data_IF_578925482259
#
_entry.id   IF_578925482259
#
_cell.length_a   1.000
_cell.length_b   1.000
_cell.length_c   1.000
_cell.angle_alpha   90.00
_cell.angle_beta   90.00
_cell.angle_gamma   90.00
#
_symmetry.space_group_name_H-M   'P 1'
#
loop_
_entity.id
_entity.type
_entity.pdbx_description
1 polymer ?
#
# COMPACT_ATOMS: atom_id res chain seq x y z
N UNK A 1 19.85 3.19 13.03
CA UNK A 1 19.33 1.73 13.36
C UNK A 1 18.41 1.60 12.54
N UNK A 2 18.58 0.42 11.77
CA UNK A 2 17.60 0.14 10.26
C UNK A 2 16.24 0.57 10.73
N UNK A 3 15.00 0.98 9.71
CA UNK A 3 13.97 1.69 10.67
C UNK A 3 13.09 -0.13 10.86
N UNK A 4 12.24 -0.23 11.94
CA UNK A 4 11.53 -1.39 12.38
C UNK A 4 10.13 -1.85 12.00
N UNK A 5 9.85 -1.98 10.97
CA UNK A 5 8.01 -2.13 10.17
C UNK A 5 7.70 -3.04 10.79
N UNK A 6 6.50 -2.36 10.96
CA UNK A 6 5.68 -4.01 12.12
C UNK A 6 5.24 -4.91 10.79
N UNK A 7 4.91 -6.15 11.38
CA UNK A 7 4.71 -7.48 10.77
C UNK A 7 3.98 -8.35 11.16
N UNK A 8 2.31 -8.33 10.76
CA UNK A 8 1.46 -9.19 11.54
C UNK A 8 1.73 -10.25 11.35
N UNK A 9 1.89 -10.88 12.84
CA UNK A 9 2.26 -12.51 12.96
C UNK A 9 1.57 -13.43 13.32
N UNK A 10 -0.23 -13.23 13.37
CA UNK A 10 -0.85 -13.78 13.48
C UNK A 10 -1.45 -14.23 14.91
N UNK A 11 -1.48 -15.40 15.07
CA UNK A 11 -2.28 -16.44 16.33
C UNK A 11 -3.70 -15.60 16.94
N UNK A 12 -4.03 -16.51 18.23
CA UNK A 12 -5.32 -16.10 18.39
C UNK A 12 -5.25 -15.63 19.97
N UNK A 13 -6.08 -14.53 20.77
CA UNK A 13 -5.86 -13.68 21.48
C UNK A 13 -6.58 -15.32 22.69
N UNK A 14 -6.48 -14.84 23.96
CA UNK A 14 -6.86 -15.32 24.89
C UNK A 14 -8.47 -15.31 25.32
N UNK A 15 -9.23 -16.33 25.35
CA UNK A 15 -10.64 -15.89 25.80
C UNK A 15 -11.23 -14.96 26.88
N UNK A 16 -10.06 -14.07 27.74
CA UNK A 16 -10.20 -13.65 28.90
C UNK A 16 -10.04 -12.11 28.12
N UNK A 17 -10.00 -11.85 27.01
CA UNK A 17 -9.98 -10.56 26.37
C UNK A 17 -11.32 -9.68 26.14
N UNK A 18 -11.21 -8.59 26.74
CA UNK A 18 -12.51 -7.84 26.56
C UNK A 18 -12.13 -7.49 25.23
N UNK A 19 -13.98 -7.18 24.53
CA UNK A 19 -14.07 -7.29 23.08
C UNK A 19 -14.06 -5.62 22.75
N UNK A 20 -13.64 -4.57 23.66
CA UNK A 20 -13.83 -3.31 23.27
C UNK A 20 -12.63 -3.31 22.52
N UNK A 21 -12.47 -2.74 21.18
CA UNK A 21 -11.64 -2.13 20.47
C UNK A 21 -11.39 -1.19 19.59
N UNK A 22 -10.40 -0.73 18.90
CA UNK A 22 -10.18 0.56 17.67
C UNK A 22 -10.98 0.44 16.69
N UNK A 23 -11.85 -1.04 16.19
CA UNK A 23 -12.34 -1.15 15.02
C UNK A 23 -13.50 -0.35 14.94
N UNK A 24 -13.21 0.60 13.76
CA UNK A 24 -14.34 1.78 13.20
C UNK A 24 -14.82 1.33 11.97
N UNK A 25 -15.83 1.73 11.65
CA UNK A 25 -16.41 1.70 9.88
C UNK A 25 -17.63 3.13 9.59
N UNK A 26 -17.29 4.00 9.42
CA UNK A 26 -18.45 4.97 8.70
C UNK A 26 -18.79 5.14 7.35
N UNK A 27 -19.65 6.19 7.54
CA UNK A 27 -19.71 6.57 5.98
C UNK A 27 -18.34 7.35 5.40
N UNK A 28 -17.45 7.53 6.13
CA UNK A 28 -15.78 8.52 5.45
C UNK A 28 -14.78 7.43 5.55
N UNK A 29 -14.79 6.82 6.52
CA UNK A 29 -13.55 6.43 6.96
C UNK A 29 -13.49 4.69 7.26
N UNK A 30 -12.68 3.77 7.59
CA UNK A 30 -12.56 2.61 8.41
C UNK A 30 -11.36 2.44 9.21
N UNK A 31 -11.42 2.14 10.32
CA UNK A 31 -9.96 2.10 11.02
C UNK A 31 -9.90 0.05 11.42
N UNK A 32 -9.05 -0.24 10.83
CA UNK A 32 -8.85 -1.85 10.92
C UNK A 32 -7.71 -2.21 11.56
N UNK A 33 -7.76 -2.25 13.24
CA UNK A 33 -6.23 -2.22 14.36
C UNK A 33 -5.76 -3.57 13.96
N UNK A 34 -4.11 -3.46 14.07
CA UNK A 34 -3.43 -5.05 13.92
C UNK A 34 -4.31 -5.96 14.65
N UNK A 35 -4.75 -6.07 15.69
CA UNK A 35 -5.40 -7.08 16.47
C UNK A 35 -6.89 -7.99 15.67
N UNK A 36 -7.04 -7.54 14.36
CA UNK A 36 -7.77 -8.36 13.69
C UNK A 36 -7.33 -8.96 12.55
N UNK A 37 -5.17 -8.91 12.37
CA UNK A 37 -4.54 -9.62 11.64
C UNK A 37 -4.47 -11.34 12.12
N UNK A 38 -5.46 -12.01 12.33
CA UNK A 38 -5.35 -13.02 13.03
C UNK A 38 -5.19 -14.64 12.23
N UNK A 39 -4.74 -15.24 12.38
CA UNK A 39 -4.72 -17.12 11.68
C UNK A 39 -5.47 -17.72 11.12
N UNK A 40 -6.90 -17.24 11.56
CA UNK A 40 -8.69 -18.01 11.38
C UNK A 40 -8.72 -17.08 10.01
N UNK A 41 -8.63 -15.44 10.40
CA UNK A 41 -8.85 -14.95 8.66
C UNK A 41 -7.66 -14.93 7.68
N UNK A 42 -6.89 -15.49 7.60
CA UNK A 42 -5.98 -15.53 6.39
C UNK A 42 -6.71 -16.06 5.40
N UNK A 43 -6.33 -15.38 4.42
CA UNK A 43 -6.69 -16.35 3.11
C UNK A 43 -5.66 -16.97 2.06
N UNK A 44 -5.73 -17.77 1.19
CA UNK A 44 -4.90 -18.44 0.13
C UNK A 44 -5.41 -17.88 -1.36
N UNK A 45 -3.84 -17.89 -1.98
CA UNK A 45 -4.15 -17.61 -3.09
C UNK A 45 -3.83 -18.48 -4.74
N UNK A 46 -4.25 -18.83 -5.39
CA UNK A 46 -3.85 -19.87 -6.45
C UNK A 46 -2.52 -19.70 -6.88
N UNK A 47 -1.58 -20.96 -6.90
CA UNK A 47 -0.27 -20.47 -7.74
C UNK A 47 0.69 -20.00 -6.36
N UNK A 48 0.33 -19.71 -5.62
CA UNK A 48 0.98 -19.47 -3.93
C UNK A 48 1.27 -20.90 -3.11
N UNK A 49 2.67 -20.93 -3.01
CA UNK A 49 3.40 -22.48 -2.27
C UNK A 49 3.12 -21.78 -0.81
N UNK A 50 3.07 -22.33 0.07
CA UNK A 50 3.69 -22.24 1.87
C UNK A 50 3.19 -20.64 2.20
N UNK A 51 2.24 -20.06 1.66
CA UNK A 51 2.26 -18.88 1.57
C UNK A 51 0.28 -18.82 2.27
N UNK A 52 -0.10 -17.61 3.07
CA UNK A 52 -0.91 -17.42 3.91
C UNK A 52 -0.92 -15.31 3.32
N UNK A 53 -2.24 -14.80 3.68
CA UNK A 53 -2.02 -13.58 3.57
C UNK A 53 -3.14 -12.70 4.52
N UNK A 54 -3.36 -11.53 5.16
CA UNK A 54 -4.25 -10.61 4.89
C UNK A 54 -5.07 -9.61 4.09
N UNK A 55 -6.23 -9.63 3.58
CA UNK A 55 -6.94 -9.24 2.98
C UNK A 55 -7.24 -7.75 3.49
N UNK A 56 -6.93 -6.57 3.43
CA UNK A 56 -7.13 -5.09 3.80
C UNK A 56 -7.51 -4.25 3.36
N UNK A 57 -7.47 -4.41 2.07
CA UNK A 57 -8.30 -3.26 1.12
C UNK A 57 -9.29 -3.91 -0.07
N UNK A 58 -10.03 -4.33 -0.80
CA UNK A 58 -10.17 -4.40 -2.18
C UNK A 58 -11.35 -3.72 -2.69
N UNK A 59 -11.82 -3.76 -3.93
CA UNK A 59 -12.71 -2.83 -4.67
C UNK A 59 -14.00 -3.47 -4.19
N UNK A 60 -14.55 -2.44 -3.39
CA UNK A 60 -16.29 -2.62 -3.56
C UNK A 60 -16.74 -1.45 -3.69
N UNK A 61 -18.01 -1.24 -4.61
CA UNK A 61 -18.65 -0.11 -4.57
C UNK A 61 -19.22 0.63 -3.05
N UNK A 62 -18.76 2.17 -3.28
CA UNK A 62 -19.22 2.74 -2.44
C UNK A 62 -18.14 2.88 -0.86
N UNK A 63 -17.18 2.21 -1.21
CA UNK A 63 -16.10 1.90 0.00
C UNK A 63 -14.88 2.66 -0.57
N UNK A 64 -14.32 1.37 -1.23
CA UNK A 64 -12.95 1.16 -1.72
C UNK A 64 -12.90 0.89 -3.60
N UNK A 65 -12.90 1.81 -4.36
CA UNK A 65 -13.13 1.61 -6.10
C UNK A 65 -11.82 1.19 -6.41
N UNK A 66 -10.54 1.58 -6.41
CA UNK A 66 -9.57 1.24 -6.95
C UNK A 66 -7.95 0.73 -6.53
N UNK A 67 -8.43 0.13 -5.65
CA UNK A 67 -6.84 -0.54 -4.67
C UNK A 67 -7.30 -2.13 -4.35
N UNK A 68 -6.69 -2.92 -4.31
CA UNK A 68 -6.51 -3.97 -3.59
C UNK A 68 -5.07 -4.21 -2.66
N UNK A 69 -5.46 -4.19 -1.29
CA UNK A 69 -4.18 -4.27 -0.62
C UNK A 69 -4.05 -5.69 -0.19
N UNK A 70 -2.55 -6.51 0.11
CA UNK A 70 -2.41 -7.89 0.47
C UNK A 70 -1.22 -7.16 1.74
N UNK A 71 -1.58 -8.00 2.44
CA UNK A 71 0.10 -8.30 3.60
C UNK A 71 0.30 -9.94 3.80
N UNK A 72 1.24 -9.86 2.93
CA UNK A 72 1.61 -11.59 2.38
C UNK A 72 2.36 -12.24 3.61
N UNK A 73 2.45 -13.17 3.80
CA UNK A 73 3.14 -14.31 4.41
C UNK A 73 3.74 -15.68 3.89
N UNK A 74 4.90 -15.56 3.66
CA UNK A 74 5.57 -16.81 2.86
C UNK A 74 6.37 -17.19 3.43
N UNK A 75 6.41 -18.79 3.69
CA UNK A 75 7.23 -19.09 4.40
C UNK A 75 8.64 -19.87 3.79
N UNK A 76 9.76 -20.50 4.06
CA UNK A 76 10.81 -20.37 3.90
C UNK A 76 10.76 -21.52 3.15
N UNK A 77 10.85 -21.31 1.60
CA UNK A 77 10.73 -22.13 0.35
C UNK A 77 9.08 -22.59 -0.55
N UNK A 78 8.34 -21.26 0.21
CA UNK A 78 7.45 -20.94 0.02
C UNK A 78 7.97 -19.49 -1.85
N UNK A 79 6.56 -19.50 -2.42
CA UNK A 79 6.59 -18.34 -3.35
C UNK A 79 5.14 -18.57 -4.54
N UNK A 80 5.96 -17.69 -5.39
CA UNK A 80 4.99 -18.07 -6.65
C UNK A 80 5.89 -18.04 -7.75
N UNK A 81 5.73 -18.69 -8.96
CA UNK A 81 5.95 -18.56 -10.52
C UNK A 81 4.85 -18.14 -11.40
N UNK A 82 3.65 -17.55 -11.17
CA UNK A 82 2.60 -16.81 -11.60
C UNK A 82 1.87 -16.26 -10.55
N UNK A 83 1.95 -15.18 -9.63
CA UNK A 83 1.47 -14.69 -8.90
C UNK A 83 0.16 -13.84 -8.83
N UNK A 84 0.36 -12.82 -9.90
CA UNK A 84 -0.66 -12.09 -10.50
C UNK A 84 -1.33 -12.75 -11.69
N UNK A 85 -2.38 -12.59 -11.89
CA UNK A 85 -3.47 -13.31 -12.85
C UNK A 85 -4.27 -12.36 -13.17
N UNK A 86 -4.76 -11.05 -12.82
CA UNK A 86 -5.42 -10.52 -13.24
C UNK A 86 -4.76 -9.27 -14.87
N UNK A 87 -5.34 -9.39 -15.68
CA UNK A 87 -4.64 -8.77 -17.13
C UNK A 87 -4.75 -7.22 -16.40
N UNK A 88 -3.81 -6.69 -17.09
CA UNK A 88 -3.81 -5.23 -16.62
C UNK A 88 -3.35 -4.16 -15.28
N UNK A 89 -3.07 -5.56 -14.49
CA UNK A 89 -2.91 -5.35 -12.92
C UNK A 89 -1.66 -5.05 -12.70
N UNK A 90 -1.28 -3.38 -12.43
CA UNK A 90 0.24 -3.15 -11.75
C UNK A 90 0.54 -3.62 -10.52
N UNK A 91 0.83 -3.51 -10.07
CA UNK A 91 1.76 -4.48 -8.78
C UNK A 91 2.83 -3.40 -7.88
N UNK A 92 2.95 -2.91 -6.51
CA UNK A 92 3.60 -2.73 -5.69
C UNK A 92 4.29 -3.63 -4.34
N UNK A 93 5.49 -4.27 -4.41
CA UNK A 93 5.66 -5.27 -3.40
C UNK A 93 6.66 -3.90 -2.49
N UNK A 94 6.30 -4.03 -0.79
CA UNK A 94 7.41 -3.50 0.04
C UNK A 94 7.39 -4.95 1.03
N UNK A 95 8.48 -4.49 0.86
CA UNK A 95 8.87 -5.58 2.14
C UNK A 95 9.49 -5.20 3.84
N UNK A 96 8.79 -5.97 4.45
CA UNK A 96 8.68 -5.31 5.99
C UNK A 96 9.60 -6.11 6.53
N UNK A 97 9.26 -7.57 6.47
CA UNK A 97 9.85 -8.85 7.18
C UNK A 97 10.69 -9.64 6.45
N UNK A 98 12.16 -10.23 6.92
CA UNK A 98 12.78 -11.21 5.73
C UNK A 98 12.68 -10.54 4.61
N UNK A 99 13.23 -11.66 3.43
CA UNK A 99 13.72 -11.85 2.29
C UNK A 99 13.01 -12.07 1.15
N UNK A 100 12.77 -11.24 0.02
CA UNK A 100 12.27 -11.66 -1.02
C UNK A 100 13.31 -12.20 -2.20
N UNK A 101 13.29 -13.21 -3.14
CA UNK A 101 13.80 -13.11 -4.38
C UNK A 101 13.01 -12.88 -5.24
N UNK A 102 12.79 -11.67 -5.87
CA UNK A 102 11.81 -11.29 -6.51
C UNK A 102 12.57 -11.58 -8.60
N UNK A 103 11.97 -12.64 -9.56
CA UNK A 103 12.84 -12.44 -10.68
C UNK A 103 11.11 -11.88 -11.53
N UNK A 104 11.98 -10.48 -12.14
CA UNK A 104 10.77 -9.96 -13.08
C UNK A 104 11.90 -9.52 -14.40
N UNK A 105 10.99 -9.97 -15.25
CA UNK A 105 11.74 -9.62 -17.01
C UNK A 105 13.19 -10.45 -17.06
N UNK A 106 13.38 -11.46 -16.70
CA UNK A 106 14.41 -12.09 -16.77
C UNK A 106 15.67 -11.78 -16.09
N UNK A 107 15.27 -10.66 -14.88
CA UNK A 107 16.21 -10.35 -13.82
C UNK A 107 16.41 -10.65 -12.37
N UNK A 108 16.87 -11.02 -11.67
CA UNK A 108 16.74 -11.68 -10.04
C UNK A 108 17.07 -10.24 -9.04
N UNK A 109 15.90 -10.16 -8.19
CA UNK A 109 16.49 -9.21 -7.50
C UNK A 109 16.28 -9.82 -5.98
N UNK A 110 17.24 -9.20 -4.51
CA UNK A 110 16.63 -9.27 -3.86
C UNK A 110 16.39 -8.05 -2.67
N UNK A 111 15.08 -8.37 -2.54
CA UNK A 111 14.44 -7.22 -1.76
C UNK A 111 14.68 -7.49 -0.12
N UNK A 112 15.12 -6.60 0.66
CA UNK A 112 15.48 -6.74 2.16
C UNK A 112 14.06 -5.57 2.80
N UNK A 113 13.74 -5.69 4.12
CA UNK A 113 13.36 -5.17 4.52
C UNK A 113 13.88 -3.68 4.13
N UNK A 114 12.26 -2.66 3.90
CA UNK A 114 12.10 -1.26 3.09
C UNK A 114 12.27 -1.44 1.58
N UNK A 115 12.67 -3.01 1.04
CA UNK A 115 12.85 -2.96 -0.58
C UNK A 115 11.30 -3.09 -1.31
N UNK A 116 11.11 -1.73 -2.02
CA UNK A 116 10.65 -1.56 -3.11
C UNK A 116 10.91 -2.28 -4.31
N UNK A 117 9.45 -3.04 -4.98
CA UNK A 117 10.02 -2.77 -5.84
C UNK A 117 7.73 -2.72 -6.67
N UNK A 118 7.79 -1.72 -7.96
CA UNK A 118 6.59 -1.47 -9.00
C UNK A 118 6.98 -2.19 -9.82
N UNK A 119 5.80 -2.71 -10.12
CA UNK A 119 5.77 -3.81 -11.60
C UNK A 119 4.56 -3.13 -12.70
N UNK A 120 4.72 -3.14 -13.47
CA UNK A 120 3.99 -3.14 -14.58
C UNK A 120 2.87 -3.79 -14.98
N UNK A 121 1.85 -3.77 -16.07
CA UNK A 121 0.95 -4.74 -15.76
C UNK A 121 1.47 -5.73 -16.87
N UNK A 122 2.74 -4.87 -17.60
CA UNK A 122 3.57 -6.71 -19.08
C UNK A 122 4.42 -7.53 -18.16
N UNK A 123 4.37 -6.60 -16.53
CA UNK A 123 5.35 -7.40 -16.14
C UNK A 123 5.82 -8.90 -15.90
N UNK A 124 6.40 -9.96 -16.31
CA UNK A 124 6.80 -11.25 -15.97
C UNK A 124 7.35 -11.67 -14.50
N UNK A 125 6.75 -11.34 -13.74
CA UNK A 125 7.46 -11.52 -12.50
C UNK A 125 7.18 -12.53 -11.55
N UNK A 126 8.15 -13.25 -10.59
CA UNK A 126 7.71 -14.64 -9.78
C UNK A 126 8.66 -14.31 -8.58
N UNK A 127 8.07 -14.31 -7.28
CA UNK A 127 8.67 -14.26 -5.99
C UNK A 127 8.36 -15.39 -5.35
N UNK A 128 9.77 -15.65 -4.86
CA UNK A 128 10.40 -16.95 -4.02
C UNK A 128 10.71 -16.14 -2.86
N UNK A 129 10.33 -17.33 -1.35
CA UNK A 129 11.31 -17.31 0.05
C UNK A 129 12.30 -18.03 -0.44
N UNK A 130 13.61 -17.96 -0.89
CA UNK A 130 14.72 -18.48 -0.53
C UNK A 130 15.54 -18.75 0.48
N UNK A 131 15.06 -17.51 1.60
CA UNK A 131 15.77 -17.26 2.95
C UNK A 131 15.51 -18.54 3.65
N UNK A 132 16.00 -18.93 4.77
CA UNK A 132 15.34 -19.40 6.37
C UNK A 132 14.46 -18.55 7.13
N UNK A 133 14.47 -17.70 6.91
CA UNK A 133 13.14 -16.79 7.65
C UNK A 133 12.02 -16.44 6.86
N UNK A 134 11.24 -16.27 7.93
CA UNK A 134 9.80 -16.18 7.41
C UNK A 134 9.88 -14.66 6.53
N UNK A 135 9.14 -14.34 5.41
CA UNK A 135 8.90 -13.46 4.43
C UNK A 135 7.66 -12.47 4.83
N UNK A 136 7.50 -11.68 4.85
CA UNK A 136 6.44 -10.30 5.52
C UNK A 136 6.47 -9.49 4.19
N UNK A 137 5.69 -9.02 3.39
CA UNK A 137 5.76 -7.65 2.40
C UNK A 137 4.39 -7.37 2.36
N UNK A 138 4.18 -5.73 1.51
CA UNK A 138 2.80 -5.79 1.37
C UNK A 138 2.69 -5.92 0.03
N UNK A 139 1.72 -6.35 -0.42
CA UNK A 139 1.18 -6.38 -1.95
C UNK A 139 -0.17 -5.43 -2.36
N UNK A 140 0.32 -4.13 -2.57
CA UNK A 140 -1.00 -3.21 -3.42
C UNK A 140 -0.97 -3.39 -4.92
N UNK A 141 -1.96 -3.38 -5.35
CA UNK A 141 -2.64 -3.98 -6.48
C UNK A 141 -3.66 -2.45 -7.27
N UNK A 142 -3.48 -2.15 -8.41
CA UNK A 142 -4.25 -1.28 -9.53
C UNK A 142 -4.17 -1.90 -10.64
N UNK A 143 -5.84 -1.85 -11.44
CA UNK A 143 -5.56 -1.37 -12.98
C UNK A 143 -5.19 -0.65 -13.31
N UNK A 144 -3.69 -0.67 -14.08
CA UNK A 144 -3.09 0.54 -14.80
C UNK A 144 -4.32 1.30 -16.06
N UNK A 145 -4.03 2.46 -15.83
CA UNK A 145 -5.27 3.23 -16.92
C UNK A 145 -4.24 3.83 -17.50
N UNK A 146 -4.49 3.12 -19.17
CA UNK A 146 -3.51 3.83 -20.02
C UNK A 146 -3.91 5.22 -20.48
N UNK A 147 -3.08 5.94 -21.12
CA UNK A 147 -2.96 7.37 -21.82
C UNK A 147 -2.62 7.60 -22.53
N UNK A 148 -3.10 8.55 -23.72
CA UNK A 148 -2.79 8.70 -25.19
C UNK A 148 -1.46 9.15 -25.34
N UNK A 149 -0.14 8.37 -25.97
CA UNK A 149 1.10 8.81 -26.05
C UNK A 149 1.75 8.14 -24.98
N UNK A 150 1.37 7.56 -23.82
CA UNK A 150 2.31 7.21 -22.52
C UNK A 150 2.20 5.69 -22.88
N UNK A 151 3.77 5.16 -22.76
CA UNK A 151 3.90 3.72 -22.19
C UNK A 151 3.63 3.43 -21.04
N UNK A 152 3.42 2.51 -20.65
CA UNK A 152 3.63 1.57 -19.04
C UNK A 152 4.76 2.04 -18.97
N UNK A 153 5.05 2.52 -17.29
CA UNK A 153 6.18 2.87 -15.89
C UNK A 153 7.41 1.84 -16.33
N UNK A 154 8.51 1.79 -16.29
CA UNK A 154 9.17 1.19 -16.06
C UNK A 154 9.21 0.21 -14.68
N UNK A 155 9.70 -1.01 -14.79
CA UNK A 155 10.33 -1.59 -13.24
C UNK A 155 11.16 -0.86 -12.60
N UNK A 156 10.96 -0.93 -11.26
CA UNK A 156 11.35 0.22 -10.10
C UNK A 156 12.02 -0.76 -9.20
N UNK A 157 13.14 -0.94 -8.92
CA UNK A 157 13.35 -1.80 -7.87
C UNK A 157 14.20 -1.33 -6.60
N UNK A 158 14.18 -0.88 -5.35
CA UNK A 158 14.50 0.57 -4.70
C UNK A 158 14.51 -0.15 -2.91
N UNK A 159 14.99 0.60 -1.79
CA UNK A 159 14.96 0.65 -0.70
C UNK A 159 14.43 1.82 -0.76
N UNK A 160 13.77 2.31 0.43
CA UNK A 160 13.29 3.04 1.04
C UNK A 160 14.27 3.82 1.96
N UNK A 161 15.56 3.05 2.52
CA UNK A 161 16.53 3.22 3.19
C UNK A 161 17.33 4.10 2.23
N UNK A 162 17.66 4.26 1.20
CA UNK A 162 18.48 4.60 0.15
C UNK A 162 17.42 5.98 -0.50
N UNK A 163 16.42 6.51 0.03
CA UNK A 163 16.02 7.44 -1.17
C UNK A 163 15.69 8.64 0.49
N UNK A 164 16.18 9.61 0.34
CA UNK A 164 16.30 10.84 1.19
C UNK A 164 14.77 11.47 0.98
N UNK A 165 13.83 11.47 1.92
CA UNK A 165 12.69 12.18 1.78
C UNK A 165 12.69 13.02 1.71
N UNK A 166 11.97 13.52 0.71
CA UNK A 166 11.44 15.11 0.63
C UNK A 166 10.57 15.79 1.85
N UNK A 167 11.33 17.14 2.29
CA UNK A 167 10.31 17.52 3.48
C UNK A 167 9.55 18.37 2.70
N UNK A 168 8.25 18.78 4.33
CA UNK A 168 7.05 19.24 3.57
C UNK A 168 7.83 20.76 3.70
N UNK A 169 7.10 21.98 3.45
CA UNK A 169 7.39 22.92 3.36
C UNK A 169 7.26 23.36 4.65
N UNK A 170 8.21 24.07 5.29
CA UNK A 170 7.69 25.11 6.48
C UNK A 170 7.07 24.33 7.59
N UNK A 171 7.78 23.35 7.05
CA UNK A 171 7.42 22.06 8.65
C UNK A 171 8.80 21.83 9.64
N UNK A 172 9.50 22.40 9.13
CA UNK A 172 11.15 22.80 9.44
C UNK A 172 11.78 20.76 9.72
N UNK A 173 11.45 20.24 9.05
CA UNK A 173 11.46 18.66 8.52
C UNK A 173 10.53 17.81 9.65
N UNK A 174 9.69 18.18 10.39
CA UNK A 174 8.97 17.43 11.07
C UNK A 174 7.72 16.39 10.59
N UNK A 175 7.90 16.74 8.77
CA UNK A 175 7.19 16.43 8.33
C UNK A 175 7.58 15.57 6.80
N UNK A 176 7.54 14.76 6.69
CA UNK A 176 8.62 13.91 5.18
C UNK A 176 7.60 13.29 4.50
N UNK A 177 8.02 13.27 2.84
CA UNK A 177 7.56 12.45 1.92
C UNK A 177 8.41 11.60 1.30
N UNK A 178 8.77 10.55 1.52
CA UNK A 178 9.96 9.44 0.47
C UNK A 178 8.93 8.58 -0.61
N UNK A 179 9.26 9.19 -1.87
CA UNK A 179 8.75 8.77 -2.92
C UNK A 179 9.51 7.66 -3.53
N UNK A 180 8.85 7.29 -4.27
CA UNK A 180 9.75 6.11 -5.31
C UNK A 180 9.56 6.37 -6.77
N UNK A 181 8.76 6.93 -7.32
CA UNK A 181 8.65 7.59 -8.66
C UNK A 181 8.61 8.79 -8.73
N UNK A 182 9.39 9.69 -10.00
CA UNK A 182 8.81 11.29 -10.38
C UNK A 182 7.62 11.63 -10.32
N UNK A 183 7.46 12.66 -9.34
CA UNK A 183 6.01 12.99 -9.53
C UNK A 183 5.16 13.92 -10.44
N UNK A 184 6.31 14.16 -11.30
CA UNK A 184 6.11 15.05 -12.48
C UNK A 184 6.02 13.22 -13.85
N UNK A 185 6.73 11.95 -13.50
CA UNK A 185 5.97 11.04 -14.45
C UNK A 185 5.12 10.12 -14.89
N UNK A 186 3.86 11.15 -15.76
CA UNK A 186 2.91 10.88 -16.25
C UNK A 186 2.49 9.38 -16.25
N UNK A 187 3.30 8.83 -16.70
CA UNK A 187 3.63 7.11 -16.72
C UNK A 187 2.79 6.57 -15.93
N UNK A 188 3.08 6.82 -14.56
CA UNK A 188 2.45 6.45 -13.27
C UNK A 188 0.86 7.18 -13.06
N UNK A 189 0.36 6.00 -12.62
CA UNK A 189 -1.24 6.48 -12.05
C UNK A 189 -1.51 6.39 -10.86
N UNK A 190 -0.38 6.04 -10.52
CA UNK A 190 -0.37 5.76 -8.80
C UNK A 190 0.94 6.19 -8.13
N UNK A 191 0.73 6.32 -7.03
CA UNK A 191 1.70 6.50 -6.21
C UNK A 191 1.61 5.69 -4.58
N UNK A 192 2.62 4.84 -4.55
CA UNK A 192 2.98 4.23 -3.12
C UNK A 192 4.00 5.12 -2.13
N UNK A 193 3.84 5.55 -1.46
CA UNK A 193 4.88 6.31 -0.76
C UNK A 193 4.54 5.74 0.78
N UNK A 194 6.17 6.63 1.56
CA UNK A 194 5.86 6.59 2.84
C UNK A 194 5.59 8.21 3.01
N UNK A 195 5.20 8.05 4.37
CA UNK A 195 5.02 9.45 4.95
C UNK A 195 5.15 9.41 6.05
N UNK A 196 6.27 10.86 7.03
CA UNK A 196 6.86 10.13 8.23
C UNK A 196 6.69 11.63 8.54
N UNK A 197 5.97 11.80 9.99
CA UNK A 197 6.12 12.48 10.78
C UNK A 197 7.16 12.23 12.00
N UNK A 198 8.08 13.49 12.48
CA UNK A 198 9.05 13.28 13.37
C UNK A 198 7.84 13.50 14.67
N UNK A 199 8.55 13.07 16.12
CA UNK A 199 7.97 13.61 17.37
C UNK A 199 7.71 14.78 17.42
N UNK A 200 6.48 15.37 17.72
CA UNK A 200 5.90 16.51 17.94
C UNK A 200 5.33 17.28 16.40
N UNK A 201 5.40 16.60 15.32
CA UNK A 201 5.02 16.80 13.90
C UNK A 201 3.36 16.86 14.04
N UNK A 202 2.94 17.32 12.82
CA UNK A 202 1.70 17.87 13.39
C UNK A 202 1.25 17.76 11.28
N UNK A 203 0.19 17.66 10.59
CA UNK A 203 -0.21 17.70 9.27
C UNK A 203 -1.13 18.62 9.98
N UNK A 204 -1.11 20.17 9.69
CA UNK A 204 -1.94 20.95 10.37
C UNK A 204 -3.64 21.62 10.15
N UNK A 205 -3.91 21.21 8.39
CA UNK A 205 -4.85 21.24 7.81
C UNK A 205 -5.62 19.90 7.70
N UNK A 206 -6.95 20.56 7.68
CA UNK A 206 -7.79 19.07 7.05
C UNK A 206 -7.67 19.06 6.11
N UNK A 207 -7.20 18.02 5.41
CA UNK A 207 -6.80 17.91 4.19
C UNK A 207 -8.17 17.25 3.13
N UNK A 208 -8.58 17.89 2.03
CA UNK A 208 -10.08 17.33 1.61
C UNK A 208 -9.71 17.15 0.22
N UNK A 209 -9.24 15.81 -0.13
CA UNK A 209 -8.94 15.66 -1.48
C UNK A 209 -9.45 14.19 -2.37
N UNK A 210 -9.82 14.52 -3.69
CA UNK A 210 -11.07 13.55 -4.29
C UNK A 210 -10.40 12.02 -4.26
N UNK A 211 -9.35 11.84 -3.52
CA UNK A 211 -8.56 10.35 -4.13
C UNK A 211 -9.16 10.32 -2.73
N UNK A 212 -9.26 8.44 -2.77
CA UNK A 212 -9.60 7.46 -2.13
C UNK A 212 -8.08 6.82 -1.52
N UNK A 213 -7.83 6.89 -0.50
CA UNK A 213 -6.10 6.17 -0.12
C UNK A 213 -6.13 5.22 1.39
N UNK A 214 -5.21 4.29 0.84
CA UNK A 214 -5.19 3.23 1.78
C UNK A 214 -4.08 4.03 3.09
N UNK A 215 -3.75 3.98 4.52
CA UNK A 215 -2.94 4.26 5.05
C UNK A 215 -2.51 2.93 5.86
N UNK A 216 -1.45 2.32 6.06
CA UNK A 216 -0.81 1.41 6.70
C UNK A 216 0.45 1.99 7.52
N UNK A 217 0.02 1.71 8.80
CA UNK A 217 1.60 2.38 10.05
C UNK A 217 2.07 1.60 10.56
N UNK A 218 3.50 1.72 9.52
CA UNK A 218 4.63 1.07 9.27
C UNK A 218 5.18 1.43 11.18
N UNK A 219 5.35 2.16 11.16
CA UNK A 219 6.66 2.57 12.64
C UNK A 219 5.59 3.52 13.25
N UNK A 220 5.98 3.45 14.71
CA UNK A 220 5.56 4.64 15.87
C UNK A 220 4.25 4.56 15.84
N UNK A 221 3.49 5.32 16.55
CA UNK A 221 1.74 5.76 17.38
C UNK A 221 1.64 7.46 17.12
N UNK A 222 0.49 7.86 16.83
CA UNK A 222 -0.07 9.34 16.43
C UNK A 222 -1.82 9.14 16.81
N UNK A 223 -1.85 10.30 17.12
CA UNK A 223 -3.48 10.24 17.05
C UNK A 223 -3.80 11.00 15.63
N UNK A 224 -4.50 10.30 14.75
CA UNK A 224 -5.44 10.47 13.29
C UNK A 224 -6.53 11.37 13.71
N UNK A 225 -7.02 12.63 12.96
CA UNK A 225 -8.00 13.13 12.72
C UNK A 225 -8.91 12.51 11.49
N UNK A 226 -9.81 12.16 11.73
CA UNK A 226 -10.16 11.17 10.46
C UNK A 226 -12.10 11.99 10.74
N UNK A 227 -12.22 12.44 9.70
CA UNK A 227 -13.30 13.37 9.34
C UNK A 227 -13.98 14.35 10.92
N UNK A 228 -14.67 13.54 11.56
CA UNK A 228 -15.17 14.05 13.18
C UNK A 228 -14.27 13.85 14.04
N UNK A 229 -13.29 12.33 14.31
CA UNK A 229 -12.97 12.04 15.02
C UNK A 229 -11.40 12.23 15.02
N UNK A 230 -10.69 11.65 16.29
CA UNK A 230 -9.66 11.67 17.04
C UNK A 230 -9.46 10.51 17.39
N UNK A 231 -8.43 9.26 16.77
CA UNK A 231 -8.49 8.06 17.06
C UNK A 231 -6.94 7.74 17.06
N UNK A 232 -6.63 6.90 18.24
CA UNK A 232 -5.53 6.52 18.15
C UNK A 232 -5.03 5.32 17.38
N UNK A 233 -3.68 5.82 16.59
CA UNK A 233 -3.31 4.38 16.11
C UNK A 233 -1.68 4.25 16.18
N UNK A 234 -1.51 2.95 16.21
CA UNK A 234 0.20 2.40 15.83
C UNK A 234 0.47 1.43 14.96
N UNK A 235 1.32 1.53 15.09
CA UNK A 235 2.28 -0.07 14.15
C UNK A 235 1.39 -0.99 13.92
N UNK A 236 0.79 -1.08 12.36
CA UNK A 236 0.20 -2.23 12.75
C UNK A 236 -1.32 -1.87 11.83
N UNK A 237 -1.76 -0.81 12.44
CA UNK A 237 -3.14 -0.39 12.41
C UNK A 237 -3.22 0.00 10.98
N UNK A 238 -4.45 -0.13 9.95
CA UNK A 238 -4.50 0.47 8.53
C UNK A 238 -5.63 1.21 8.75
N UNK A 239 -5.94 2.33 7.71
CA UNK A 239 -7.18 3.31 8.02
C UNK A 239 -7.39 3.11 6.28
N UNK A 240 -8.36 3.55 6.04
CA UNK A 240 -9.02 3.61 4.85
C UNK A 240 -10.16 4.47 4.23
N UNK A 241 -9.60 5.71 4.15
CA UNK A 241 -10.21 6.98 3.82
C UNK A 241 -11.19 7.08 2.16
N UNK A 242 -12.13 7.23 2.35
CA UNK A 242 -13.07 7.80 1.29
C UNK A 242 -13.19 9.14 0.81
N UNK A 243 -13.09 9.90 -0.23
CA UNK A 243 -12.98 10.54 -1.01
C UNK A 243 -13.70 11.82 -0.13
N UNK A 244 -12.65 12.73 0.09
CA UNK A 244 -12.81 13.99 0.53
C UNK A 244 -12.73 13.75 2.43
N UNK A 245 -12.93 13.07 3.08
CA UNK A 245 -12.89 12.29 4.24
C UNK A 245 -11.46 13.55 5.03
N UNK A 246 -11.77 14.24 5.54
CA UNK A 246 -11.15 15.24 6.36
C UNK A 246 -9.78 14.94 7.42
N UNK A 247 -8.34 15.13 6.87
CA UNK A 247 -7.33 14.38 7.63
C UNK A 247 -6.82 15.75 8.40
N UNK A 248 -6.15 15.21 9.42
CA UNK A 248 -5.01 15.77 9.98
C UNK A 248 -4.42 14.49 11.02
N UNK A 249 -2.87 15.08 12.02
CA UNK A 249 -2.61 14.12 12.49
C UNK A 249 -1.45 15.09 13.63
N UNK A 250 -1.44 14.13 14.59
CA UNK A 250 -0.40 14.60 15.39
C UNK A 250 0.58 13.42 15.92
N UNK A 251 1.70 13.89 16.02
CA UNK A 251 3.13 12.61 15.80
C UNK A 251 3.05 12.79 17.43
N UNK A 252 2.49 12.49 18.05
CA UNK A 252 3.04 12.48 19.41
C UNK A 252 4.10 11.58 20.37
N UNK A 253 4.33 10.67 19.68
CA UNK A 253 5.14 9.49 20.16
C UNK A 253 6.68 9.64 20.44
N UNK A 254 7.50 8.80 20.80
CA UNK A 254 8.65 9.40 21.74
C UNK A 254 9.95 9.31 20.34
N UNK A 255 9.32 8.03 19.27
CA UNK A 255 10.02 7.86 18.13
C UNK A 255 8.98 8.66 16.35
N UNK A 256 9.65 8.52 15.30
CA UNK A 256 8.99 8.76 13.77
C UNK A 256 7.55 7.78 14.26
N UNK A 257 6.85 8.51 13.40
CA UNK A 257 5.66 8.33 12.88
C UNK A 257 5.67 7.96 11.46
N UNK A 258 6.03 6.46 10.81
CA UNK A 258 5.56 6.77 9.65
C UNK A 258 4.87 5.28 9.10
N UNK A 259 4.04 5.66 7.94
CA UNK A 259 3.14 5.01 7.04
C UNK A 259 2.99 4.50 5.98
N UNK A 260 2.71 3.79 5.50
CA UNK A 260 2.59 3.45 3.35
C UNK A 260 1.44 3.85 3.44
N UNK A 261 1.12 4.94 2.27
CA UNK A 261 0.40 5.56 1.89
C UNK A 261 0.61 5.00 0.04
N UNK A 262 -0.73 4.90 -0.48
CA UNK A 262 -0.80 5.01 -1.81
C UNK A 262 -2.22 5.41 -1.96
N UNK A 263 -2.05 6.18 -3.42
CA UNK A 263 -3.49 6.82 -3.92
C UNK A 263 -3.57 6.72 -5.97
N UNK A 264 -4.57 7.05 -6.02
CA UNK A 264 -4.62 7.65 -7.90
C UNK A 264 -4.27 8.63 -7.94
N UNK A 265 -3.62 9.07 -9.11
CA UNK A 265 -2.73 10.23 -9.26
C UNK A 265 -2.96 10.47 -11.32
N UNK A 266 -2.51 11.50 -11.90
CA UNK A 266 -2.18 11.70 -12.92
C UNK A 266 -3.32 11.64 -14.26
N UNK A 267 -4.31 11.09 -13.88
CA UNK A 267 -5.71 10.83 -14.78
C UNK A 267 -6.60 11.10 -14.38
N UNK A 268 -7.54 11.22 -15.71
CA UNK A 268 -8.93 12.19 -14.95
C UNK A 268 -10.14 11.21 -14.16
N UNK A 269 -10.72 11.85 -13.59
CA UNK A 269 -11.77 11.65 -12.61
C UNK A 269 -12.82 10.73 -13.98
N UNK A 270 -13.28 9.67 -13.53
CA UNK A 270 -14.34 9.07 -14.51
C UNK A 270 -15.42 9.63 -14.39
N UNK A 271 -16.19 9.72 -15.16
CA UNK A 271 -17.34 10.80 -15.13
C UNK A 271 -18.30 9.35 -15.20
N UNK A 272 -18.54 8.00 -15.37
CA UNK A 272 -19.24 7.49 -14.86
C UNK A 272 -19.01 6.29 -14.39
N UNK A 273 -19.34 6.26 -13.31
CA UNK A 273 -19.39 5.82 -11.33
C UNK A 273 -19.42 4.17 -12.03
N UNK A 274 -18.51 3.34 -11.18
CA UNK A 274 -18.45 2.06 -11.61
C UNK A 274 -17.72 1.44 -12.67
N UNK A 275 -17.50 2.29 -13.83
CA UNK A 275 -17.35 1.42 -15.63
C UNK A 275 -15.62 2.22 -15.46
N UNK A 276 -14.44 0.79 -15.41
CA UNK A 276 -13.35 1.02 -16.11
C UNK A 276 -13.22 2.21 -17.43
N UNK A 277 -12.52 2.82 -16.95
CA UNK A 277 -12.17 3.89 -18.51
C UNK A 277 -12.11 3.24 -19.72
N UNK A 278 -12.58 3.10 -20.78
CA UNK A 278 -12.68 2.67 -21.74
C UNK A 278 -11.59 3.58 -22.41
N UNK A 279 -10.41 3.36 -23.04
CA UNK A 279 -10.05 4.27 -23.58
C UNK A 279 -10.26 4.30 -25.66
N UNK A 280 -10.61 5.64 -25.68
CA UNK A 280 -11.25 5.94 -26.66
C UNK A 280 -10.83 4.88 -27.82
N UNK A 281 -11.23 3.77 -28.62
CA UNK A 281 -11.03 2.68 -29.27
C UNK A 281 -9.96 3.66 -30.12
N UNK A 282 -9.23 2.83 -30.68
CA UNK A 282 -8.35 2.92 -31.97
C UNK A 282 -9.49 2.44 -33.04
N UNK A 283 -10.23 3.75 -33.65
CA UNK A 283 -10.93 3.23 -35.06
C UNK A 283 -10.18 2.54 -35.98
N UNK A 284 -10.72 1.00 -35.39
CA UNK A 284 -10.64 0.14 -36.19
C UNK A 284 -10.73 0.38 -38.08
N UNK A 285 -9.58 0.94 -38.83
CA UNK A 285 -10.26 1.21 -40.08
C UNK A 285 -10.49 0.37 -40.52
N UNK A 286 -12.02 0.24 -40.75
CA UNK A 286 -12.50 -0.97 -41.69
C UNK A 286 -11.97 -1.12 -43.20
N UNK A 287 -11.00 -2.63 -42.93
CA UNK A 287 -10.62 -2.66 -44.45
C UNK A 287 -11.70 -2.60 -45.57
N UNK A 288 -11.46 -1.67 -46.42
CA UNK A 288 -12.12 -1.59 -48.14
C UNK A 288 -11.28 -2.75 -48.71
#
# INVERSE_FOLDING_TARGET
>A
MSPKYYAPTGGLPGQDQLLTDRAIFTEAYAVIPKGTMRDIVTSFLPGWTDTRLWVIARPMSGFAETFSQYIMEVQPGGGSDMPETEEGAQGVLFVVEGEATLDVNGETHVLTPGGYAYLPPSADWRLHNRGSDVLRFHWVRKIWEPAPGLSEPDVLILNEADIAPTPMPDTKGAWATTRFADPADLRHDMHVTIVTLQPGGVIPFLETHVMEHGLYVLEGKAVYKLNNDWVEVEAGDFMWLRAFCPQACYAGGPGPFRYLLYKDVNRHMSLRPGAPAQPRGQRLKAAE
#
